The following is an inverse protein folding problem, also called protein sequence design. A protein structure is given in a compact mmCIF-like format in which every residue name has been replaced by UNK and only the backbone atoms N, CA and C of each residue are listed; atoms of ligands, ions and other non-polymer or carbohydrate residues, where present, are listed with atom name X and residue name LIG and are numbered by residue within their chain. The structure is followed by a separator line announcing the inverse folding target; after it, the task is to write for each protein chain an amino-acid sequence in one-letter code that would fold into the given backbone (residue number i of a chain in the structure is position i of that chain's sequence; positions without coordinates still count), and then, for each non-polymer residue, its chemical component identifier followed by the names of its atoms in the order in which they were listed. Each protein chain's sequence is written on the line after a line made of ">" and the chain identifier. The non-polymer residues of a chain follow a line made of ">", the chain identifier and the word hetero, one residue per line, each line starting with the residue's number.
data_IF_969475405779
#
_entry.id   IF_969475405779
#
_cell.length_a   1.000
_cell.length_b   1.000
_cell.length_c   1.000
_cell.angle_alpha   90.00
_cell.angle_beta   90.00
_cell.angle_gamma   90.00
#
_symmetry.space_group_name_H-M   'P 1'
#
loop_
_entity.id
_entity.type
_entity.pdbx_description
1 polymer ?
#
# COMPACT_ATOMS: atom_id res chain seq x y z
N UNK A 1 -30.72 44.95 51.37
CA UNK A 1 -30.32 45.51 49.76
C UNK A 1 -28.95 45.28 49.64
N UNK A 2 -27.81 45.72 49.86
CA UNK A 2 -26.80 45.55 48.95
C UNK A 2 -26.13 43.99 48.89
N UNK A 3 -26.17 43.30 50.19
CA UNK A 3 -25.65 41.96 50.03
C UNK A 3 -26.58 41.12 49.51
N UNK A 4 -27.70 40.73 49.19
CA UNK A 4 -28.63 40.17 48.24
C UNK A 4 -28.07 40.56 46.91
N UNK A 5 -27.62 41.98 46.66
CA UNK A 5 -27.47 41.86 45.07
C UNK A 5 -25.91 41.59 44.81
N UNK A 6 -25.22 41.12 45.81
CA UNK A 6 -24.06 40.55 45.91
C UNK A 6 -24.48 39.06 45.58
N UNK A 7 -24.95 38.72 46.53
CA UNK A 7 -25.48 37.51 46.44
C UNK A 7 -26.00 36.57 45.07
N UNK A 8 -26.71 37.37 44.26
CA UNK A 8 -27.81 37.29 43.10
C UNK A 8 -26.27 37.35 41.87
N UNK A 9 -25.61 38.19 42.03
CA UNK A 9 -24.87 38.34 40.88
C UNK A 9 -23.50 37.30 40.95
N UNK A 10 -23.28 36.74 42.21
CA UNK A 10 -22.31 35.63 42.37
C UNK A 10 -23.36 33.77 41.85
N UNK A 11 -24.49 33.98 42.22
CA UNK A 11 -25.62 33.01 41.84
C UNK A 11 -25.63 33.21 40.01
N UNK A 12 -25.54 34.09 39.79
CA UNK A 12 -26.11 34.44 38.23
C UNK A 12 -24.29 34.01 37.30
N UNK A 13 -23.44 34.50 37.75
CA UNK A 13 -21.54 33.94 37.68
C UNK A 13 -22.02 32.69 37.69
N UNK A 14 -22.30 31.48 38.70
CA UNK A 14 -22.44 30.06 38.83
C UNK A 14 -23.21 29.09 38.34
N UNK A 15 -24.71 30.07 37.26
CA UNK A 15 -25.22 29.46 36.69
C UNK A 15 -24.86 30.00 35.35
N UNK A 16 -24.12 30.61 34.96
CA UNK A 16 -23.26 30.91 33.69
C UNK A 16 -22.36 30.16 33.15
N UNK A 17 -21.76 29.79 34.34
CA UNK A 17 -20.61 28.65 34.58
C UNK A 17 -21.02 27.20 34.17
N UNK A 18 -22.05 27.00 34.45
CA UNK A 18 -23.36 25.57 34.68
C UNK A 18 -22.93 25.91 33.16
N UNK A 19 -24.18 26.68 32.88
CA UNK A 19 -24.48 26.49 31.59
C UNK A 19 -23.84 26.50 30.21
N UNK A 20 -22.13 26.97 30.43
CA UNK A 20 -20.89 26.54 29.49
C UNK A 20 -20.79 25.53 29.99
N UNK A 21 -20.26 24.81 30.77
CA UNK A 21 -20.26 23.79 31.65
C UNK A 21 -20.94 22.55 30.40
N UNK A 22 -22.51 22.53 30.85
CA UNK A 22 -23.20 21.40 30.29
C UNK A 22 -23.04 22.13 29.11
N UNK A 23 -23.08 22.71 28.39
CA UNK A 23 -22.84 23.46 26.19
C UNK A 23 -21.72 22.27 26.07
N UNK A 24 -20.38 22.30 27.11
CA UNK A 24 -18.99 21.60 26.53
C UNK A 24 -19.37 20.75 26.76
N UNK A 25 -20.19 19.52 28.13
CA UNK A 25 -20.50 18.29 27.57
C UNK A 25 -21.03 17.95 26.76
N UNK A 26 -22.49 18.28 26.18
CA UNK A 26 -23.23 18.28 25.31
C UNK A 26 -22.36 18.08 23.76
N UNK A 27 -21.60 18.41 23.74
CA UNK A 27 -20.39 18.56 22.61
C UNK A 27 -19.52 17.90 22.47
N UNK A 28 -19.00 16.97 23.37
CA UNK A 28 -17.97 15.73 23.27
C UNK A 28 -18.45 14.91 23.42
N UNK A 29 -19.60 14.23 23.11
CA UNK A 29 -20.25 13.02 22.34
C UNK A 29 -20.29 12.87 20.50
N UNK A 30 -20.54 14.11 20.04
CA UNK A 30 -19.97 14.65 19.06
C UNK A 30 -18.32 14.52 18.65
N UNK A 31 -17.86 15.44 19.00
CA UNK A 31 -16.47 15.84 18.51
C UNK A 31 -15.49 13.91 18.86
N UNK A 32 -16.27 12.94 19.79
CA UNK A 32 -15.53 11.78 20.30
C UNK A 32 -15.82 11.02 18.94
N UNK A 33 -17.29 10.86 18.40
CA UNK A 33 -17.73 10.21 16.69
C UNK A 33 -17.05 10.72 15.99
N UNK A 34 -16.78 11.82 16.08
CA UNK A 34 -15.72 12.34 14.72
C UNK A 34 -14.11 11.66 14.76
N UNK A 35 -14.15 11.58 15.68
CA UNK A 35 -12.29 11.48 16.16
C UNK A 35 -12.42 10.01 16.14
N UNK A 36 -13.63 9.30 16.34
CA UNK A 36 -13.63 7.51 16.25
C UNK A 36 -14.06 6.98 14.89
N UNK A 37 -14.11 8.11 14.02
CA UNK A 37 -14.78 7.88 12.67
C UNK A 37 -13.24 7.95 11.68
N UNK A 38 -12.44 8.87 12.11
CA UNK A 38 -11.19 9.25 11.59
C UNK A 38 -10.55 8.35 11.54
N UNK A 39 -9.91 7.99 13.15
CA UNK A 39 -9.53 6.95 13.74
C UNK A 39 -9.48 5.45 12.97
N UNK A 40 -11.01 5.20 12.60
CA UNK A 40 -11.39 3.94 12.03
C UNK A 40 -10.97 3.95 10.32
N UNK A 41 -11.33 5.06 9.90
CA UNK A 41 -10.74 5.39 8.70
C UNK A 41 -9.30 5.09 8.23
N UNK A 42 -8.53 6.01 9.58
CA UNK A 42 -7.25 6.11 9.26
C UNK A 42 -6.64 4.54 9.15
N UNK A 43 -7.39 3.58 10.29
CA UNK A 43 -6.94 1.59 10.60
C UNK A 43 -6.89 0.97 9.32
N UNK A 44 -7.93 1.44 8.51
CA UNK A 44 -8.48 0.86 7.55
C UNK A 44 -7.79 0.98 6.64
N UNK A 45 -7.14 2.82 6.16
CA UNK A 45 -6.19 3.10 5.43
C UNK A 45 -4.91 2.25 5.40
N UNK A 46 -4.39 1.93 6.62
CA UNK A 46 -3.14 1.50 6.90
C UNK A 46 -3.00 -0.07 6.91
N UNK A 47 -4.09 -0.34 6.91
CA UNK A 47 -4.21 -2.20 6.75
C UNK A 47 -4.65 -2.58 5.50
N UNK A 48 -5.15 -1.40 4.80
CA UNK A 48 -5.13 -1.96 3.11
C UNK A 48 -3.38 -1.79 2.71
N UNK A 49 -2.94 -0.51 2.76
CA UNK A 49 -1.58 -0.51 2.60
C UNK A 49 -0.75 -1.74 3.14
N UNK A 50 -1.09 -2.39 3.95
CA UNK A 50 -0.11 -3.26 4.43
C UNK A 50 -0.11 -4.70 3.89
N UNK A 51 -1.63 -4.66 3.34
CA UNK A 51 -1.69 -5.48 2.58
C UNK A 51 -1.36 -5.92 1.19
N UNK A 52 -1.58 -4.51 0.42
CA UNK A 52 -1.11 -4.10 -0.39
C UNK A 52 0.84 -4.02 -0.59
N UNK A 53 1.45 -4.08 -0.10
CA UNK A 53 2.64 -4.49 0.62
C UNK A 53 2.96 -5.92 0.35
N UNK A 54 2.47 -6.60 1.43
CA UNK A 54 2.53 -8.08 1.17
C UNK A 54 2.31 -8.71 -0.62
N UNK A 55 0.85 -7.90 -0.90
CA UNK A 55 1.25 -8.74 -2.34
C UNK A 55 1.83 -8.21 -3.23
N UNK A 56 2.57 -6.71 -3.30
CA UNK A 56 3.62 -6.69 -4.20
C UNK A 56 4.73 -7.21 -3.82
N UNK A 57 5.28 -7.71 -2.75
CA UNK A 57 6.22 -8.47 -2.37
C UNK A 57 6.15 -9.68 -2.77
N UNK A 58 5.19 -10.30 -2.79
CA UNK A 58 4.48 -11.46 -3.06
C UNK A 58 4.87 -12.09 -4.53
N UNK A 59 4.18 -10.77 -5.63
CA UNK A 59 4.32 -10.81 -6.95
C UNK A 59 5.63 -10.49 -7.32
N UNK A 60 6.68 -9.77 -6.88
CA UNK A 60 7.86 -9.34 -7.23
C UNK A 60 8.52 -10.60 -7.25
N UNK A 61 8.45 -11.76 -5.91
CA UNK A 61 9.48 -13.00 -5.75
C UNK A 61 8.73 -13.85 -6.87
N UNK A 62 7.22 -13.81 -7.02
CA UNK A 62 7.15 -15.08 -8.28
C UNK A 62 7.32 -14.40 -9.13
N UNK A 63 7.83 -13.37 -9.77
CA UNK A 63 8.16 -12.91 -11.08
C UNK A 63 9.72 -12.79 -10.86
N UNK A 64 10.56 -13.11 -9.55
CA UNK A 64 11.83 -13.44 -9.94
C UNK A 64 12.06 -14.74 -10.23
N UNK A 65 11.12 -15.54 -9.49
CA UNK A 65 11.53 -16.90 -9.78
C UNK A 65 10.87 -17.60 -11.30
N UNK A 66 10.32 -16.93 -12.01
CA UNK A 66 9.65 -16.82 -13.28
C UNK A 66 10.96 -16.28 -14.52
N UNK A 67 11.47 -15.51 -13.88
CA UNK A 67 12.60 -14.68 -14.91
C UNK A 67 13.93 -15.44 -14.58
N UNK A 68 14.12 -16.62 -13.43
CA UNK A 68 15.24 -17.22 -12.94
C UNK A 68 15.19 -18.37 -14.02
N UNK A 69 13.75 -19.00 -13.89
CA UNK A 69 13.19 -20.40 -14.87
C UNK A 69 13.51 -20.06 -16.64
N UNK A 70 13.43 -18.51 -16.90
CA UNK A 70 13.28 -18.35 -18.37
C UNK A 70 14.61 -18.47 -18.47
N UNK A 71 15.45 -17.51 -17.51
CA UNK A 71 16.83 -17.47 -18.02
C UNK A 71 17.29 -18.88 -18.11
N UNK A 72 17.30 -19.87 -17.12
CA UNK A 72 17.96 -21.45 -17.32
C UNK A 72 17.28 -21.86 -19.05
N UNK A 73 16.15 -21.66 -19.32
CA UNK A 73 15.66 -22.63 -20.20
C UNK A 73 16.17 -21.35 -21.32
N UNK A 74 16.49 -20.58 -21.74
CA UNK A 74 17.52 -20.09 -22.59
C UNK A 74 18.82 -20.47 -22.58
N UNK A 75 19.30 -20.73 -21.37
CA UNK A 75 21.08 -21.39 -21.49
C UNK A 75 20.78 -22.43 -22.24
N UNK A 76 19.77 -23.46 -21.80
CA UNK A 76 19.22 -24.74 -22.02
C UNK A 76 18.98 -25.06 -23.65
N UNK A 77 18.79 -24.20 -24.14
CA UNK A 77 18.81 -24.06 -25.57
C UNK A 77 19.72 -23.20 -25.94
N UNK A 78 20.32 -22.31 -25.87
CA UNK A 78 21.89 -21.98 -26.31
C UNK A 78 22.94 -23.25 -26.42
N UNK A 79 22.68 -23.72 -25.29
CA UNK A 79 23.65 -24.86 -25.32
C UNK A 79 23.11 -25.70 -26.19
N UNK A 80 21.55 -26.08 -26.56
CA UNK A 80 21.36 -27.14 -27.50
C UNK A 80 21.70 -26.64 -29.19
N UNK A 81 21.37 -25.24 -29.30
CA UNK A 81 21.69 -25.00 -30.43
C UNK A 81 23.21 -25.09 -30.88
N UNK A 82 23.89 -24.93 -30.19
CA UNK A 82 25.65 -25.43 -30.38
C UNK A 82 26.11 -26.85 -30.98
N UNK A 83 24.58 -27.98 -30.48
CA UNK A 83 24.92 -29.17 -30.60
C UNK A 83 24.05 -29.87 -31.89
N UNK A 84 23.02 -28.83 -32.71
CA UNK A 84 22.42 -29.53 -33.44
C UNK A 84 22.87 -29.33 -35.07
N UNK A 85 22.76 -30.29 -35.90
CA UNK A 85 23.30 -30.05 -37.46
C UNK A 85 22.39 -30.35 -38.20
N UNK A 86 21.38 -29.86 -37.89
CA UNK A 86 19.96 -29.68 -39.16
C UNK A 86 19.90 -27.97 -39.11
N UNK A 87 20.14 -27.30 -40.35
CA UNK A 87 19.42 -26.11 -40.11
C UNK A 87 18.13 -25.86 -39.90
N UNK A 88 17.23 -26.38 -39.95
CA UNK A 88 15.88 -26.26 -39.36
C UNK A 88 15.25 -26.01 -37.89
N UNK A 89 16.51 -27.88 -37.25
CA UNK A 89 16.78 -27.14 -35.90
C UNK A 89 17.13 -26.10 -35.17
N UNK A 90 18.35 -26.11 -36.10
CA UNK A 90 18.85 -24.51 -35.47
C UNK A 90 18.27 -23.28 -35.68
N UNK A 91 17.15 -23.10 -36.71
CA UNK A 91 16.45 -22.01 -36.70
C UNK A 91 14.88 -22.17 -35.65
N UNK A 92 14.76 -23.30 -35.37
CA UNK A 92 13.60 -23.30 -34.62
C UNK A 92 14.26 -23.09 -32.84
N UNK A 93 15.02 -23.41 -32.73
CA UNK A 93 15.95 -23.16 -31.61
C UNK A 93 16.03 -21.39 -31.28
N UNK A 94 16.91 -20.88 -32.60
CA UNK A 94 16.90 -19.79 -32.42
C UNK A 94 15.75 -19.39 -32.06
N UNK A 95 14.80 -19.01 -32.75
CA UNK A 95 12.93 -18.64 -32.82
C UNK A 95 12.82 -19.09 -31.42
N UNK A 96 12.95 -20.10 -30.15
CA UNK A 96 12.39 -20.51 -29.07
C UNK A 96 13.36 -19.38 -28.30
N UNK A 97 14.60 -19.19 -28.48
CA UNK A 97 15.41 -19.06 -27.93
C UNK A 97 14.95 -17.27 -27.74
N UNK A 98 14.62 -16.62 -28.98
CA UNK A 98 14.50 -14.89 -29.18
C UNK A 98 12.94 -14.99 -28.50
N UNK A 99 12.10 -15.79 -28.47
CA UNK A 99 10.94 -15.98 -27.80
C UNK A 99 11.11 -15.80 -26.20
N UNK A 100 12.34 -16.53 -25.45
CA UNK A 100 11.90 -16.34 -24.30
C UNK A 100 13.09 -15.13 -24.00
N UNK A 101 13.99 -14.25 -24.64
CA UNK A 101 14.84 -13.33 -24.51
C UNK A 101 13.32 -12.13 -24.40
N UNK A 102 12.66 -11.95 -25.41
CA UNK A 102 11.23 -11.51 -25.25
C UNK A 102 10.66 -11.15 -24.10
N UNK A 103 10.07 -12.72 -23.57
CA UNK A 103 9.88 -12.81 -22.36
C UNK A 103 10.27 -12.31 -21.00
N UNK A 104 12.00 -12.62 -21.15
CA UNK A 104 12.48 -12.59 -20.30
C UNK A 104 12.65 -10.51 -19.98
N UNK A 105 12.72 -9.69 -21.09
CA UNK A 105 12.59 -8.44 -21.21
C UNK A 105 10.88 -7.76 -20.56
N UNK A 106 10.36 -8.65 -20.59
CA UNK A 106 8.84 -8.35 -20.32
C UNK A 106 8.67 -8.54 -18.76
N UNK A 107 9.08 -9.65 -18.13
CA UNK A 107 9.37 -10.10 -16.87
C UNK A 107 10.27 -9.06 -16.16
N UNK A 108 11.35 -8.57 -16.34
CA UNK A 108 12.39 -7.55 -15.90
C UNK A 108 11.31 -6.26 -15.89
N UNK A 109 10.63 -5.55 -16.92
CA UNK A 109 9.71 -4.87 -17.07
C UNK A 109 8.47 -4.79 -15.66
N UNK A 110 7.92 -5.77 -15.84
CA UNK A 110 7.13 -6.07 -14.87
C UNK A 110 7.62 -6.01 -13.23
N UNK A 111 8.85 -6.13 -13.07
CA UNK A 111 9.37 -6.41 -11.66
C UNK A 111 10.39 -4.69 -11.67
N UNK A 112 10.70 -4.33 -12.27
CA UNK A 112 10.63 -2.62 -11.64
C UNK A 112 9.11 -1.54 -12.11
N UNK A 113 7.96 -2.32 -12.57
CA UNK A 113 6.91 -1.84 -12.21
C UNK A 113 6.52 -1.76 -10.93
N UNK A 114 7.11 -3.08 -10.40
CA UNK A 114 6.38 -4.24 -9.07
C UNK A 114 7.25 -3.13 -8.15
N UNK A 115 8.60 -2.75 -8.53
CA UNK A 115 9.26 -1.79 -7.28
C UNK A 115 8.81 -0.63 -6.90
N UNK A 116 8.98 -0.05 -8.54
CA UNK A 116 8.32 1.61 -8.45
C UNK A 116 6.74 1.88 -7.56
N UNK A 117 5.93 1.15 -7.55
CA UNK A 117 4.74 0.73 -6.54
C UNK A 117 4.89 0.53 -5.22
N UNK A 118 5.67 -0.18 -5.27
CA UNK A 118 6.16 -1.17 -3.63
C UNK A 118 6.92 0.46 -3.06
N UNK A 119 7.74 1.43 -3.84
CA UNK A 119 8.37 2.64 -2.97
C UNK A 119 7.29 3.64 -3.10
N UNK A 120 6.79 4.04 -3.91
CA UNK A 120 5.45 4.52 -3.97
C UNK A 120 4.74 3.99 -2.49
N UNK A 121 4.18 3.26 -2.31
CA UNK A 121 3.61 2.65 -1.23
C UNK A 121 4.12 2.62 0.13
N UNK A 122 5.60 2.31 -0.16
CA UNK A 122 6.13 2.75 1.92
C UNK A 122 6.32 4.66 1.72
N UNK A 123 6.31 5.14 0.53
CA UNK A 123 6.09 6.56 1.12
C UNK A 123 4.97 7.23 1.42
N UNK A 124 4.03 5.96 1.17
CA UNK A 124 2.60 6.62 1.36
C UNK A 124 2.27 6.33 2.93
N UNK A 125 2.63 4.91 3.66
CA UNK A 125 3.23 4.32 4.86
C UNK A 125 3.76 5.05 6.10
N UNK A 126 4.79 5.64 5.64
CA UNK A 126 5.58 6.73 6.33
C UNK A 126 5.02 7.90 6.79
#
# INVERSE_FOLDING_TARGET
>A
MRATKELLLKLQELDNEIDSIKAEQEAIPDKRLELEQLLEDARQRLEKAKQESIDLAKRRKDLEIELEATDEKSMRFKTQLSQVKTNREYEALQHEIAALEQHKSALEDEILEVLERSEALAARIK
#
